data_IF_329517256775
#
_entry.id   IF_329517256775
#
_cell.length_a   1.000
_cell.length_b   1.000
_cell.length_c   1.000
_cell.angle_alpha   90.00
_cell.angle_beta   90.00
_cell.angle_gamma   90.00
#
_symmetry.space_group_name_H-M   'P 1'
#
loop_
_entity.id
_entity.type
_entity.pdbx_description
1 polymer ?
#
# COMPACT_ATOMS: atom_id res chain seq x y z
N UNK A 1 -20.20 19.06 -55.12
CA UNK A 1 -19.27 19.36 -54.87
C UNK A 1 -18.65 19.35 -53.39
N UNK A 2 -19.31 20.70 -52.67
CA UNK A 2 -19.29 20.56 -51.19
C UNK A 2 -19.35 19.91 -50.14
N UNK A 3 -20.54 18.56 -50.52
CA UNK A 3 -20.96 17.59 -49.62
C UNK A 3 -19.73 16.95 -49.32
N UNK A 4 -18.82 16.64 -50.73
CA UNK A 4 -18.02 15.57 -50.92
C UNK A 4 -16.28 16.21 -50.59
N UNK A 5 -16.59 17.22 -50.86
CA UNK A 5 -15.13 18.03 -49.91
C UNK A 5 -15.70 18.24 -48.33
N UNK A 6 -16.66 18.65 -47.93
CA UNK A 6 -16.79 18.23 -46.09
C UNK A 6 -16.68 16.63 -45.75
N UNK A 7 -17.28 16.26 -46.47
CA UNK A 7 -16.86 14.23 -46.05
C UNK A 7 -15.59 13.99 -46.21
N UNK A 8 -14.64 14.20 -47.20
CA UNK A 8 -13.01 14.31 -46.96
C UNK A 8 -12.87 15.02 -45.77
N UNK A 9 -12.73 16.26 -45.26
CA UNK A 9 -12.77 16.50 -44.38
C UNK A 9 -12.90 16.24 -42.73
N UNK A 10 -14.24 15.75 -43.16
CA UNK A 10 -14.65 14.49 -41.84
C UNK A 10 -13.31 12.94 -41.22
N UNK A 11 -13.30 12.46 -42.99
CA UNK A 11 -12.48 11.49 -43.10
C UNK A 11 -10.99 11.73 -42.34
N UNK A 12 -10.59 13.05 -42.84
CA UNK A 12 -9.17 13.34 -42.82
C UNK A 12 -8.92 13.63 -41.21
N UNK A 13 -9.69 13.99 -40.85
CA UNK A 13 -9.55 14.27 -39.01
C UNK A 13 -9.92 12.84 -38.41
N UNK A 14 -10.53 12.17 -38.96
CA UNK A 14 -10.76 10.87 -38.05
C UNK A 14 -9.46 10.10 -38.25
N UNK A 15 -8.77 9.80 -39.09
CA UNK A 15 -7.88 8.87 -39.69
C UNK A 15 -6.09 9.89 -39.22
N UNK A 16 -6.78 11.05 -39.03
CA UNK A 16 -5.53 11.55 -38.06
C UNK A 16 -5.36 11.51 -36.78
N UNK A 17 -6.52 11.55 -35.99
CA UNK A 17 -6.63 11.03 -34.37
C UNK A 17 -6.85 9.74 -34.09
N UNK A 18 -6.25 8.25 -34.92
CA UNK A 18 -5.53 7.33 -34.52
C UNK A 18 -4.59 6.52 -33.68
N UNK A 19 -3.38 7.55 -34.29
CA UNK A 19 -2.21 7.08 -33.53
C UNK A 19 -2.15 7.46 -32.05
N UNK A 20 -2.76 8.12 -31.73
CA UNK A 20 -2.89 8.75 -30.25
C UNK A 20 -2.69 7.57 -29.19
N UNK A 21 -2.75 6.25 -29.40
CA UNK A 21 -2.88 5.04 -28.35
C UNK A 21 -1.85 4.20 -28.37
N UNK A 22 -0.83 4.57 -29.58
CA UNK A 22 0.30 3.40 -29.60
C UNK A 22 1.53 4.07 -29.12
N UNK A 23 1.50 4.96 -28.25
CA UNK A 23 2.84 5.22 -27.65
C UNK A 23 2.99 4.64 -25.73
N UNK A 24 2.01 3.50 -25.52
CA UNK A 24 2.20 2.70 -24.30
C UNK A 24 3.69 1.71 -24.37
N UNK A 25 4.86 2.68 -24.40
CA UNK A 25 5.79 1.17 -24.12
C UNK A 25 5.43 0.71 -22.90
N UNK A 26 5.45 -0.84 -23.15
CA UNK A 26 5.80 -1.35 -22.12
C UNK A 26 6.63 -1.31 -20.58
N UNK A 27 6.00 -1.36 -19.33
CA UNK A 27 6.62 -1.62 -18.53
C UNK A 27 7.74 -2.08 -18.42
N UNK A 28 9.39 -1.12 -17.98
CA UNK A 28 10.41 -1.19 -18.46
C UNK A 28 10.94 -2.50 -17.15
N UNK A 29 10.99 -3.87 -17.47
CA UNK A 29 11.28 -4.83 -16.94
C UNK A 29 12.92 -4.82 -15.90
N UNK A 30 13.55 -3.67 -16.60
CA UNK A 30 15.00 -3.67 -16.04
C UNK A 30 15.10 -2.72 -15.39
N UNK A 31 14.21 -1.94 -15.03
CA UNK A 31 14.22 -0.80 -13.41
C UNK A 31 14.57 -1.44 -12.12
N UNK A 32 15.92 -0.75 -11.88
CA UNK A 32 15.94 -1.30 -10.60
C UNK A 32 15.57 0.11 -9.39
N UNK A 33 14.78 -0.44 -8.62
CA UNK A 33 14.12 0.32 -7.63
C UNK A 33 15.62 0.15 -6.45
N UNK A 34 16.21 1.71 -5.84
CA UNK A 34 16.64 1.22 -4.43
C UNK A 34 15.32 1.79 -3.16
N UNK A 35 15.74 0.60 -2.56
CA UNK A 35 15.01 1.04 -1.50
C UNK A 35 15.75 2.23 0.17
N UNK A 36 15.20 2.91 0.25
CA UNK A 36 15.63 3.66 1.61
C UNK A 36 16.58 3.05 2.15
N UNK A 37 17.43 3.71 2.80
CA UNK A 37 18.43 3.30 3.83
C UNK A 37 17.78 2.40 5.53
N UNK A 38 18.31 1.55 5.31
CA UNK A 38 17.72 0.97 7.12
C UNK A 38 17.89 1.77 8.10
N UNK A 39 17.48 2.27 9.05
CA UNK A 39 17.74 2.67 10.31
C UNK A 39 17.66 1.35 11.57
N UNK A 40 19.34 1.40 11.85
CA UNK A 40 19.10 0.14 13.35
C UNK A 40 18.69 0.76 13.99
N UNK A 41 17.66 -0.12 14.96
CA UNK A 41 17.14 0.57 16.15
C UNK A 41 18.25 0.58 17.16
N UNK A 42 17.52 1.07 18.29
CA UNK A 42 18.59 1.45 19.42
C UNK A 42 19.43 0.03 20.00
N UNK A 43 19.91 -0.43 20.50
CA UNK A 43 20.44 -1.89 21.26
C UNK A 43 19.83 -1.55 22.97
N UNK A 44 18.72 -1.91 22.82
CA UNK A 44 17.74 -1.94 24.42
C UNK A 44 19.14 -3.19 24.87
N UNK A 45 19.56 -2.87 25.68
CA UNK A 45 19.96 -3.88 26.87
C UNK A 45 19.20 -4.04 28.14
N UNK A 46 17.23 -4.20 27.91
CA UNK A 46 16.72 -4.55 28.73
C UNK A 46 17.01 -5.48 29.36
N UNK A 47 16.95 -5.45 30.61
CA UNK A 47 17.37 -6.31 31.81
C UNK A 47 16.08 -7.30 32.14
N UNK A 48 16.06 -8.49 31.86
CA UNK A 48 14.73 -8.96 31.90
C UNK A 48 14.31 -8.99 33.57
N UNK A 49 12.92 -8.98 33.59
CA UNK A 49 12.36 -8.51 34.65
C UNK A 49 13.01 -9.82 35.57
N UNK A 50 13.14 -9.09 36.68
CA UNK A 50 13.95 -9.71 38.01
C UNK A 50 12.80 -11.05 38.56
N UNK A 51 13.21 -11.85 39.88
CA UNK A 51 11.38 -12.31 40.23
C UNK A 51 10.83 -11.47 41.06
N UNK A 52 11.25 -10.59 41.38
CA UNK A 52 10.75 -9.73 42.20
C UNK A 52 9.66 -8.60 41.48
N UNK A 53 9.92 -8.50 39.96
CA UNK A 53 9.31 -7.43 38.93
C UNK A 53 7.97 -8.29 38.36
N UNK A 54 6.89 -7.74 39.24
CA UNK A 54 5.78 -7.62 38.77
C UNK A 54 5.54 -6.76 37.75
N UNK A 55 5.15 -7.55 36.91
CA UNK A 55 4.95 -7.48 35.00
C UNK A 55 3.98 -6.15 35.48
N UNK A 56 4.01 -4.80 35.40
CA UNK A 56 2.65 -3.94 36.35
C UNK A 56 1.79 -4.28 34.40
N UNK A 57 0.33 -5.02 34.93
CA UNK A 57 -0.49 -4.93 34.13
C UNK A 57 -0.73 -6.44 33.43
N UNK A 58 0.23 -7.16 34.18
CA UNK A 58 0.05 -8.70 33.33
C UNK A 58 -1.77 -9.59 34.12
N UNK A 59 -2.56 -10.18 33.05
CA UNK A 59 -3.63 -10.19 33.59
C UNK A 59 -3.34 -11.96 33.77
N UNK A 60 -4.03 -12.47 34.69
CA UNK A 60 -4.04 -13.53 34.07
C UNK A 60 -4.93 -14.59 33.20
N UNK A 61 -4.48 -15.52 32.62
CA UNK A 61 -5.57 -15.70 31.54
C UNK A 61 -6.71 -16.38 31.59
N UNK A 62 -7.16 -16.43 33.12
CA UNK A 62 -8.93 -16.24 34.09
C UNK A 62 -9.45 -15.07 34.21
N UNK A 63 -8.58 -13.76 33.79
CA UNK A 63 -9.00 -12.39 34.19
C UNK A 63 -9.45 -12.21 32.88
N UNK A 64 -8.35 -12.62 31.45
CA UNK A 64 -8.80 -12.47 30.20
C UNK A 64 -9.89 -12.99 29.69
N UNK A 65 -9.92 -14.42 30.14
CA UNK A 65 -11.29 -15.40 29.67
C UNK A 65 -12.41 -14.72 30.46
N UNK A 66 -12.35 -14.22 31.72
CA UNK A 66 -13.90 -13.39 32.20
C UNK A 66 -14.19 -11.99 31.64
N UNK A 67 -13.02 -11.07 31.27
CA UNK A 67 -13.46 -10.17 30.41
C UNK A 67 -13.55 -10.13 29.56
N UNK A 68 -14.01 -11.03 28.41
CA UNK A 68 -13.99 -11.87 27.14
C UNK A 68 -15.59 -12.38 27.32
N UNK A 69 -15.40 -12.76 28.33
CA UNK A 69 -16.99 -13.68 28.57
C UNK A 69 -18.28 -12.42 29.26
N UNK A 70 -17.99 -11.75 30.07
CA UNK A 70 -18.83 -11.48 31.08
C UNK A 70 -18.62 -9.40 31.05
N UNK A 71 -17.20 -9.03 29.94
CA UNK A 71 -17.10 -7.87 29.47
C UNK A 71 -16.58 -7.12 31.29
N UNK A 72 -16.53 -5.87 31.32
CA UNK A 72 -16.06 -4.94 32.40
C UNK A 72 -17.03 -4.75 33.70
N UNK A 73 -17.48 -5.75 33.88
CA UNK A 73 -18.63 -5.52 34.76
C UNK A 73 -19.35 -6.64 36.01
N UNK A 74 -18.86 -7.81 35.48
CA UNK A 74 -18.20 -9.62 36.00
C UNK A 74 -17.36 -9.52 37.20
#
# INVERSE_FOLDING_TARGET
MRHKLLSMGIILAVVGMLPACSKLDGPDEFSVLKNPPLVVPPDYHLRPPGDESSVKGAFTPQEIAKRALFGNKG
#
